data_IF_710213465218
#
_entry.id   IF_710213465218
#
_cell.length_a   1.000
_cell.length_b   1.000
_cell.length_c   1.000
_cell.angle_alpha   90.00
_cell.angle_beta   90.00
_cell.angle_gamma   90.00
#
_symmetry.space_group_name_H-M   'P 1'
#
loop_
_entity.id
_entity.type
_entity.pdbx_description
1 polymer ?
#
# COMPACT_ATOMS: atom_id res chain seq x y z
N UNK A 1 20.06 -47.15 8.33
CA UNK A 1 19.84 -46.65 7.27
C UNK A 1 18.42 -45.98 6.28
N UNK A 2 17.84 -46.91 6.06
CA UNK A 2 16.32 -46.10 5.17
C UNK A 2 15.27 -44.96 5.62
N UNK A 3 15.69 -45.14 7.35
CA UNK A 3 14.96 -43.78 8.09
C UNK A 3 15.80 -42.47 8.11
N UNK A 4 17.20 -42.34 7.66
CA UNK A 4 17.65 -41.40 7.75
C UNK A 4 18.00 -40.91 6.20
N UNK A 5 17.77 -41.62 4.93
CA UNK A 5 17.54 -41.28 3.45
C UNK A 5 15.97 -40.59 3.31
N UNK A 6 15.21 -40.99 3.82
CA UNK A 6 13.78 -40.48 4.19
C UNK A 6 13.59 -39.42 4.70
N UNK A 7 14.71 -38.76 6.06
CA UNK A 7 14.55 -37.80 6.71
C UNK A 7 15.18 -36.31 5.63
N UNK A 8 16.44 -36.85 4.95
CA UNK A 8 17.42 -36.02 3.88
C UNK A 8 16.62 -35.54 2.83
N UNK A 9 15.30 -36.41 2.61
CA UNK A 9 14.85 -36.50 1.32
C UNK A 9 13.75 -35.12 1.42
N UNK A 10 12.99 -35.26 2.63
CA UNK A 10 12.05 -34.39 3.23
C UNK A 10 12.13 -33.04 3.58
N UNK A 11 13.55 -33.08 3.94
CA UNK A 11 14.06 -31.95 4.16
C UNK A 11 14.44 -31.13 2.72
N UNK A 12 14.67 -31.53 2.23
CA UNK A 12 14.85 -31.24 0.35
C UNK A 12 13.68 -30.71 0.47
N UNK A 13 12.77 -31.25 0.02
CA UNK A 13 11.73 -31.06 -0.38
C UNK A 13 10.56 -30.06 0.34
N UNK A 14 11.06 -29.81 1.08
CA UNK A 14 10.84 -28.61 2.40
C UNK A 14 11.41 -27.55 2.32
N UNK A 15 12.72 -27.59 1.65
CA UNK A 15 13.22 -26.26 1.18
C UNK A 15 13.29 -25.75 -0.11
N UNK A 16 13.12 -26.50 -1.19
CA UNK A 16 12.70 -26.43 -2.26
C UNK A 16 11.57 -25.71 -2.28
N UNK A 17 10.27 -26.36 -1.69
CA UNK A 17 8.71 -25.81 -1.53
C UNK A 17 8.19 -24.38 -0.73
N UNK A 18 9.29 -24.29 -0.06
CA UNK A 18 9.00 -22.67 1.38
C UNK A 18 8.65 -21.65 0.31
N UNK A 19 8.77 -21.01 -0.46
CA UNK A 19 8.60 -19.90 -1.40
C UNK A 19 7.32 -20.46 -1.71
N UNK A 20 6.99 -21.32 -2.01
CA UNK A 20 5.42 -21.73 -2.18
C UNK A 20 4.31 -21.86 -1.55
N UNK A 21 4.76 -22.55 -0.10
CA UNK A 21 4.31 -22.62 1.12
C UNK A 21 3.71 -20.77 1.67
N UNK A 22 4.91 -20.02 1.43
CA UNK A 22 4.77 -19.09 2.01
C UNK A 22 3.88 -17.69 1.01
N UNK A 23 3.68 -17.77 -0.21
CA UNK A 23 2.86 -17.41 -0.92
C UNK A 23 1.69 -18.30 -0.82
N UNK A 24 1.17 -19.17 -0.51
CA UNK A 24 -0.02 -19.64 -0.57
C UNK A 24 -0.90 -19.60 0.61
N UNK A 25 0.09 -19.59 1.91
CA UNK A 25 -0.58 -19.08 3.21
C UNK A 25 -1.00 -17.25 3.44
N UNK A 26 0.33 -16.57 2.61
CA UNK A 26 -0.28 -15.24 2.69
C UNK A 26 -1.01 -15.13 1.52
N UNK A 27 -1.54 -15.44 0.64
CA UNK A 27 -2.49 -15.74 -0.28
C UNK A 27 -4.24 -15.30 0.27
N UNK A 28 -3.88 -16.89 0.92
CA UNK A 28 -5.17 -17.13 1.87
C UNK A 28 -5.48 -16.06 2.86
N UNK A 29 -4.78 -15.54 3.89
CA UNK A 29 -4.92 -14.83 4.70
C UNK A 29 -5.37 -13.19 4.29
N UNK A 30 -4.77 -12.44 2.84
CA UNK A 30 -5.32 -11.67 2.36
C UNK A 30 -6.55 -11.62 1.90
N UNK A 31 -7.14 -13.13 1.36
CA UNK A 31 -8.47 -13.45 1.17
C UNK A 31 -9.23 -13.63 2.22
N UNK A 32 -8.88 -14.03 3.59
CA UNK A 32 -10.08 -14.66 4.56
C UNK A 32 -9.84 -12.86 5.72
N UNK A 33 -9.22 -12.37 5.56
CA UNK A 33 -9.15 -10.76 6.11
C UNK A 33 -9.33 -9.72 5.24
N UNK A 34 -10.11 -10.15 3.99
CA UNK A 34 -10.33 -9.07 2.96
C UNK A 34 -9.86 -7.99 2.97
N UNK A 35 -8.40 -8.16 2.97
CA UNK A 35 -7.20 -7.14 2.74
C UNK A 35 -7.77 -6.14 1.61
N UNK A 36 -7.88 -6.73 0.70
CA UNK A 36 -7.76 -5.83 -0.68
C UNK A 36 -9.12 -7.23 -1.75
N UNK A 37 -9.86 -6.57 -2.74
CA UNK A 37 -10.42 -6.85 -3.26
C UNK A 37 -9.60 -6.78 -5.06
N UNK A 38 -10.83 -7.00 -5.69
CA UNK A 38 -10.37 -7.30 -7.27
C UNK A 38 -11.66 -6.28 -7.55
N UNK A 39 -10.57 -4.88 -8.59
CA UNK A 39 -10.62 -3.71 -8.01
C UNK A 39 -10.43 -2.99 -7.70
N UNK A 40 -9.87 -3.07 -6.79
CA UNK A 40 -9.23 -2.09 -5.47
C UNK A 40 -7.84 -1.45 -5.96
N UNK A 41 -7.84 0.03 -5.99
CA UNK A 41 -6.52 0.21 -5.77
C UNK A 41 -6.07 -0.04 -4.50
N UNK A 42 -4.79 -0.53 -4.71
CA UNK A 42 -3.66 -1.10 -4.11
C UNK A 42 -1.93 -0.57 -3.88
N UNK A 43 -1.16 -0.33 -2.72
CA UNK A 43 -0.22 0.45 -2.92
C UNK A 43 0.62 -0.63 -1.96
N UNK A 44 1.64 -1.56 -2.89
CA UNK A 44 2.21 -2.36 -2.48
C UNK A 44 4.04 -1.66 -2.29
N UNK A 45 4.84 -2.46 -1.54
CA UNK A 45 6.55 -1.52 -1.55
C UNK A 45 6.86 -1.53 -3.40
N UNK A 46 6.25 -2.51 -4.30
CA UNK A 46 7.13 -2.43 -5.70
C UNK A 46 6.21 -1.55 -6.39
N UNK A 47 4.73 -1.63 -6.63
CA UNK A 47 3.70 -1.26 -7.17
C UNK A 47 2.42 -0.32 -6.83
N UNK A 48 1.72 0.61 -7.50
CA UNK A 48 0.40 1.14 -6.82
C UNK A 48 -0.46 0.95 -8.16
N UNK A 49 -1.13 0.35 -8.38
CA UNK A 49 -2.26 0.45 -9.14
C UNK A 49 -3.75 -0.86 -8.75
N UNK A 50 -4.23 -0.90 -10.25
CA UNK A 50 -5.81 -1.74 -9.31
C UNK A 50 -5.36 -3.11 -9.57
N UNK A 51 -6.13 -3.84 -8.36
CA UNK A 51 -6.12 -5.49 -8.83
C UNK A 51 -6.89 -5.73 -9.64
N UNK A 52 -6.18 -6.72 -10.68
CA UNK A 52 -7.28 -7.06 -11.91
C UNK A 52 -7.43 -8.83 -11.25
N UNK A 53 -6.79 -9.83 -10.65
CA UNK A 53 -6.97 -10.54 -10.49
C UNK A 53 -6.27 -11.03 -8.91
N UNK A 54 -7.28 -12.08 -8.31
CA UNK A 54 -6.28 -12.69 -7.13
C UNK A 54 -6.45 -13.87 -7.20
N UNK A 55 -5.36 -14.90 -6.84
CA UNK A 55 -5.47 -16.18 -6.95
C UNK A 55 -4.61 -16.40 -5.30
N UNK A 56 -4.61 -17.63 -4.94
CA UNK A 56 -3.98 -17.95 -3.72
C UNK A 56 -2.33 -17.82 -3.56
N UNK A 57 -1.66 -17.66 -4.61
CA UNK A 57 -0.17 -17.42 -5.09
C UNK A 57 -0.07 -16.23 -5.39
N UNK A 58 -0.91 -15.93 -6.85
CA UNK A 58 -0.09 -14.46 -7.16
C UNK A 58 -1.38 -13.85 -7.51
N UNK A 59 -0.94 -12.18 -6.88
CA UNK A 59 -2.00 -10.90 -7.16
C UNK A 59 -1.50 -10.48 -8.43
N UNK A 60 -2.43 -9.83 -9.39
CA UNK A 60 -1.93 -8.88 -10.75
C UNK A 60 -2.58 -7.83 -10.21
N UNK A 61 -1.66 -7.21 -10.67
CA UNK A 61 -1.76 -5.20 -10.43
C UNK A 61 -1.94 -4.32 -11.73
N UNK A 62 -2.45 -3.49 -12.55
CA UNK A 62 -2.52 -3.26 -13.44
C UNK A 62 -1.83 -1.74 -12.68
N UNK A 63 -0.57 -1.04 -13.23
CA UNK A 63 -0.33 0.18 -12.32
C UNK A 63 -0.71 1.40 -14.06
N UNK A 64 -0.97 2.93 -13.23
CA UNK A 64 -0.71 3.39 -14.20
C UNK A 64 -0.59 4.01 -15.55
N UNK A 65 0.45 3.72 -15.93
CA UNK A 65 1.27 3.54 -16.73
C UNK A 65 0.80 1.58 -17.74
N UNK A 66 -0.09 1.00 -17.19
CA UNK A 66 -0.46 0.14 -17.92
C UNK A 66 -0.17 -1.08 -17.82
N UNK A 67 1.47 -1.26 -17.28
CA UNK A 67 1.93 -2.21 -16.82
C UNK A 67 0.94 -3.61 -16.09
N UNK A 68 1.44 -4.70 -16.27
CA UNK A 68 0.64 -5.73 -15.47
C UNK A 68 2.06 -6.40 -14.80
N UNK A 69 1.68 -6.39 -13.17
CA UNK A 69 2.63 -6.52 -12.42
C UNK A 69 2.14 -7.81 -11.84
N UNK A 70 3.03 -9.01 -11.83
CA UNK A 70 2.39 -10.69 -10.89
C UNK A 70 3.36 -10.31 -9.52
N UNK A 71 2.44 -10.38 -8.35
CA UNK A 71 2.93 -10.14 -7.25
C UNK A 71 2.82 -11.58 -6.24
N UNK A 72 4.18 -11.93 -6.10
CA UNK A 72 3.75 -13.12 -5.18
C UNK A 72 3.49 -12.73 -3.92
N UNK A 73 2.32 -13.15 -3.46
CA UNK A 73 1.35 -12.73 -2.27
C UNK A 73 2.36 -13.01 -0.98
N UNK A 74 3.64 -13.82 -1.01
CA UNK A 74 4.51 -14.16 0.12
C UNK A 74 5.29 -13.26 0.40
N UNK A 75 5.22 -11.91 -1.00
CA UNK A 75 6.31 -11.22 -1.13
C UNK A 75 5.54 -9.79 -0.46
N UNK A 76 4.67 -9.49 -0.47
CA UNK A 76 4.07 -8.56 0.06
C UNK A 76 3.96 -8.72 1.24
N UNK A 77 4.81 -8.02 1.79
CA UNK A 77 5.21 -7.42 3.64
C UNK A 77 4.15 -6.59 3.78
N UNK A 78 3.68 -5.27 3.24
CA UNK A 78 2.73 -4.76 3.50
C UNK A 78 1.99 -4.52 2.55
N UNK A 79 0.55 -3.91 2.54
CA UNK A 79 -0.02 -3.33 1.73
C UNK A 79 -1.18 -2.45 2.10
N UNK A 80 -1.34 -0.86 1.56
CA UNK A 80 -2.26 -0.17 1.80
C UNK A 80 -3.60 -0.27 0.47
N UNK A 81 -4.73 0.10 1.30
CA UNK A 81 -5.60 -0.02 0.65
C UNK A 81 -5.82 1.34 0.05
N UNK A 82 -6.32 1.95 -0.88
CA UNK A 82 -6.83 2.96 -1.13
C UNK A 82 -7.93 3.01 -1.84
N UNK A 83 -8.38 2.32 -1.77
CA UNK A 83 -10.24 1.96 -2.09
C UNK A 83 -10.76 1.73 -0.75
N UNK A 84 -10.42 1.15 0.41
CA UNK A 84 -11.07 1.25 1.49
C UNK A 84 -10.58 2.58 2.54
N UNK A 85 -11.83 2.85 2.99
CA UNK A 85 -11.65 4.27 4.39
C UNK A 85 -11.57 4.89 3.73
N UNK A 86 -11.39 5.91 4.66
CA UNK A 86 -11.27 7.44 4.18
C UNK A 86 -10.03 7.51 3.17
N UNK A 87 -9.82 7.04 2.92
CA UNK A 87 -7.81 7.36 1.76
C UNK A 87 -8.01 9.03 1.48
N UNK A 88 -7.01 9.79 1.83
CA UNK A 88 -6.57 10.60 1.48
C UNK A 88 -5.68 11.17 1.02
N UNK A 89 -4.95 11.24 -0.52
CA UNK A 89 -3.69 11.27 -1.43
C UNK A 89 -2.59 12.07 -0.18
N UNK A 90 -1.41 11.59 0.17
CA UNK A 90 -0.98 12.99 0.56
C UNK A 90 0.01 14.12 -0.25
N UNK A 91 -0.45 15.39 -0.40
CA UNK A 91 -0.47 16.12 -1.04
C UNK A 91 1.28 16.50 -1.17
N UNK A 92 2.06 15.91 -1.83
CA UNK A 92 3.74 16.60 -1.58
C UNK A 92 3.46 18.06 -2.03
N UNK A 93 3.33 18.79 -1.20
CA UNK A 93 3.16 20.45 -1.62
C UNK A 93 4.66 20.31 -1.87
N UNK A 94 4.88 21.18 -3.13
CA UNK A 94 6.03 21.61 -3.43
C UNK A 94 6.93 22.64 -2.73
N UNK A 95 7.82 22.19 -1.84
CA UNK A 95 8.67 23.34 -1.03
C UNK A 95 8.54 24.63 -1.52
N UNK A 96 7.47 25.50 -0.49
CA UNK A 96 7.27 27.09 -0.73
C UNK A 96 9.00 27.41 -0.71
N UNK A 97 8.98 27.79 -2.04
CA UNK A 97 10.10 28.55 -2.61
C UNK A 97 10.12 29.78 -1.19
N UNK A 98 11.19 30.26 -1.40
CA UNK A 98 10.98 31.71 -0.24
C UNK A 98 10.41 32.94 -0.95
N UNK A 99 9.40 32.68 -1.78
CA UNK A 99 9.24 33.88 -2.47
C UNK A 99 7.68 34.15 -2.10
N UNK A 100 7.24 32.99 -1.61
CA UNK A 100 5.51 32.98 -0.87
C UNK A 100 5.61 34.42 0.51
N UNK A 101 6.22 35.01 0.82
CA UNK A 101 6.15 35.33 2.24
C UNK A 101 5.77 37.26 2.19
N UNK A 102 6.16 37.40 0.19
CA UNK A 102 5.90 38.85 0.03
C UNK A 102 4.58 38.97 -0.70
N UNK A 103 3.39 38.56 -0.32
CA UNK A 103 2.14 39.21 -1.33
C UNK A 103 0.55 38.74 -0.55
N UNK A 104 1.12 39.20 0.69
CA UNK A 104 0.10 39.79 1.51
C UNK A 104 -0.23 41.00 1.07
N UNK A 105 -1.38 41.73 0.68
CA UNK A 105 -1.11 42.86 0.81
C UNK A 105 -2.44 43.00 1.85
N UNK A 106 -2.17 44.53 2.49
CA UNK A 106 -2.42 44.62 3.75
C UNK A 106 -3.66 45.52 3.29
N UNK A 107 -4.95 45.06 3.90
CA UNK A 107 -6.53 45.35 4.17
C UNK A 107 -6.97 44.10 5.14
N UNK A 108 -7.11 44.45 6.53
CA UNK A 108 -8.08 45.05 7.12
C UNK A 108 -7.61 45.93 8.24
N UNK A 109 -7.09 47.22 8.82
CA UNK A 109 -6.89 47.67 9.98
C UNK A 109 -8.13 48.95 10.16
N UNK A 110 -9.28 48.38 10.33
CA UNK A 110 -9.86 49.61 11.25
C UNK A 110 -11.25 49.22 12.15
N UNK A 111 -11.03 49.38 13.45
CA UNK A 111 -12.27 49.92 14.35
C UNK A 111 -12.47 49.06 15.51
N UNK A 112 -11.77 49.07 16.42
CA UNK A 112 -12.27 48.84 18.00
C UNK A 112 -11.05 50.24 18.58
N UNK A 113 -11.76 50.76 19.10
CA UNK A 113 -12.38 51.39 20.38
C UNK A 113 -12.82 52.83 20.39
N UNK A 114 -13.67 52.34 21.31
CA UNK A 114 -14.57 54.00 22.23
C UNK A 114 -15.72 54.30 22.33
N UNK A 115 -16.72 53.95 22.98
CA UNK A 115 -16.28 54.08 24.77
C UNK A 115 -17.42 54.00 25.43
N UNK A 116 -17.02 53.42 26.69
CA UNK A 116 -17.77 53.36 28.08
C UNK A 116 -18.52 55.07 28.54
N UNK A 117 -20.06 54.27 29.27
CA UNK A 117 -20.66 55.39 29.83
C UNK A 117 -20.22 56.61 29.69
N UNK A 118 -21.28 57.66 29.28
CA UNK A 118 -22.23 57.83 30.35
C UNK A 118 -23.75 58.49 29.33
#
# INVERSE_FOLDING_TARGET
>A
PLLTSVGILGIAIGFGAQQLIRDFLAGIFITIEDQYGIGDVIETSEVVGVVESMGLRITRVRSEDGAIWYLRNGEILRVGNRSQGNYVPVQDSPEAGPDTALSAPATEAKKTEQKAGE
#
